data_IF_983954378491
#
_entry.id   IF_983954378491
#
_cell.length_a   1.000
_cell.length_b   1.000
_cell.length_c   1.000
_cell.angle_alpha   90.00
_cell.angle_beta   90.00
_cell.angle_gamma   90.00
#
_symmetry.space_group_name_H-M   'P 1'
#
loop_
_entity.id
_entity.type
_entity.pdbx_description
1 polymer ?
#
# COMPACT_ATOMS: atom_id res chain seq x y z
N UNK A 1 13.23 14.98 -9.10
CA UNK A 1 13.49 13.76 -8.04
C UNK A 1 14.76 14.21 -7.79
N UNK A 2 15.21 13.63 -6.84
CA UNK A 2 16.46 13.73 -6.42
C UNK A 2 17.75 12.16 -6.59
N UNK A 3 18.52 12.04 -7.32
CA UNK A 3 19.73 11.05 -7.49
C UNK A 3 20.11 10.05 -6.02
N UNK A 4 19.88 9.11 -5.69
CA UNK A 4 19.95 8.46 -4.46
C UNK A 4 21.30 7.58 -4.88
N UNK A 5 20.98 6.56 -5.96
CA UNK A 5 21.52 5.66 -6.65
C UNK A 5 21.27 4.74 -7.81
N UNK A 6 22.11 3.61 -7.92
CA UNK A 6 21.47 2.64 -9.22
C UNK A 6 21.56 0.86 -8.62
N UNK A 7 20.06 0.22 -8.39
CA UNK A 7 20.53 -0.56 -8.72
C UNK A 7 20.60 -1.77 -9.86
N UNK A 8 21.58 -2.67 -9.71
CA UNK A 8 21.85 -3.65 -10.69
C UNK A 8 21.41 -5.10 -10.50
N UNK A 9 20.63 -5.79 -11.65
CA UNK A 9 20.11 -7.11 -11.48
C UNK A 9 21.32 -8.09 -12.09
N UNK A 10 22.33 -8.65 -11.61
CA UNK A 10 23.35 -9.33 -12.55
C UNK A 10 23.88 -10.44 -12.31
N UNK A 11 22.22 -11.56 -11.35
CA UNK A 11 22.88 -12.98 -11.12
C UNK A 11 21.24 -13.76 -10.69
N UNK A 12 21.22 -14.86 -11.71
CA UNK A 12 20.23 -15.61 -11.60
C UNK A 12 20.09 -16.16 -10.44
N UNK A 13 18.67 -16.87 -10.15
CA UNK A 13 18.96 -17.75 -8.89
C UNK A 13 19.38 -19.08 -8.97
N UNK A 14 20.09 -19.79 -8.14
CA UNK A 14 20.71 -20.55 -8.95
C UNK A 14 19.56 -21.88 -8.64
N UNK A 15 18.77 -22.18 -7.88
CA UNK A 15 17.04 -23.20 -7.63
C UNK A 15 15.94 -21.56 -7.16
N UNK A 16 15.12 -21.67 -8.26
CA UNK A 16 13.99 -21.10 -8.19
C UNK A 16 12.88 -21.18 -7.34
N UNK A 17 13.00 -22.55 -6.48
CA UNK A 17 11.87 -22.75 -5.53
C UNK A 17 12.42 -22.32 -4.04
N UNK A 18 14.23 -22.49 -3.93
CA UNK A 18 14.68 -22.25 -2.58
C UNK A 18 14.77 -20.65 -2.90
N UNK A 19 14.97 -19.77 -3.75
CA UNK A 19 15.62 -18.29 -3.97
C UNK A 19 14.50 -17.25 -4.37
N UNK A 20 13.27 -18.02 -5.11
CA UNK A 20 12.06 -17.10 -5.47
C UNK A 20 11.02 -17.39 -4.95
N UNK A 21 10.51 -18.63 -4.58
CA UNK A 21 9.49 -19.24 -4.24
C UNK A 21 9.81 -18.40 -2.77
N UNK A 22 10.16 -19.22 -2.33
CA UNK A 22 10.55 -18.87 -0.70
C UNK A 22 11.27 -18.15 -0.32
N UNK A 23 11.28 -16.71 -1.09
CA UNK A 23 11.74 -15.35 -0.64
C UNK A 23 10.38 -14.53 0.15
N UNK A 24 10.68 -13.96 1.12
CA UNK A 24 9.88 -13.31 1.99
C UNK A 24 10.15 -11.30 2.32
N UNK A 25 9.34 -10.87 1.68
CA UNK A 25 9.60 -9.50 1.93
C UNK A 25 7.99 -8.93 2.49
N UNK A 26 8.60 -7.85 3.51
CA UNK A 26 7.91 -7.51 4.66
C UNK A 26 7.91 -5.73 4.71
N UNK A 27 7.35 -4.99 4.12
CA UNK A 27 7.44 -3.35 4.71
C UNK A 27 7.70 -3.61 6.28
N UNK A 28 7.44 -4.08 7.24
CA UNK A 28 7.86 -4.09 8.65
C UNK A 28 9.14 -4.50 8.70
N UNK A 29 10.26 -4.78 7.58
CA UNK A 29 11.43 -5.08 8.29
C UNK A 29 12.16 -4.36 7.82
N UNK A 30 12.50 -3.02 8.35
CA UNK A 30 12.86 -1.69 7.78
C UNK A 30 14.31 -1.80 9.13
N UNK A 31 15.48 -0.97 8.53
CA UNK A 31 16.52 -0.50 8.84
C UNK A 31 16.52 0.59 9.82
N UNK A 32 17.29 0.81 10.63
CA UNK A 32 17.69 1.89 11.45
C UNK A 32 17.63 3.55 10.36
N UNK A 33 17.04 4.39 10.77
CA UNK A 33 16.70 5.58 9.53
C UNK A 33 15.77 5.32 8.64
N UNK A 34 14.99 4.47 8.28
CA UNK A 34 14.31 4.05 7.39
C UNK A 34 12.93 3.89 8.39
N UNK A 35 11.52 4.31 8.36
CA UNK A 35 10.48 4.12 9.34
C UNK A 35 9.11 4.60 8.64
N UNK A 36 7.94 3.79 9.17
CA UNK A 36 6.94 3.61 8.18
C UNK A 36 6.17 5.03 8.69
N UNK A 37 5.02 5.48 7.17
CA UNK A 37 4.03 6.41 7.91
C UNK A 37 3.15 6.20 8.46
N UNK A 38 2.03 7.00 9.21
CA UNK A 38 0.89 6.43 9.48
C UNK A 38 -0.33 6.12 8.30
N UNK A 39 0.32 5.51 7.06
CA UNK A 39 -0.84 5.43 6.44
C UNK A 39 -1.17 4.12 6.60
N UNK A 40 -2.76 3.91 6.49
CA UNK A 40 -3.38 2.72 7.44
C UNK A 40 -3.01 1.38 6.50
N UNK A 41 -2.65 1.95 4.89
CA UNK A 41 -2.23 0.40 4.13
C UNK A 41 -1.15 0.04 4.46
N UNK A 42 0.12 0.58 4.93
CA UNK A 42 1.32 0.41 5.25
C UNK A 42 1.38 -0.38 6.58
N UNK A 43 0.70 0.34 7.62
CA UNK A 43 0.65 -0.16 8.65
C UNK A 43 -0.12 -1.91 8.85
N UNK A 44 -1.31 -1.69 8.00
CA UNK A 44 -1.74 -3.31 8.15
C UNK A 44 -0.50 -3.98 7.02
N UNK A 45 -0.07 -4.00 5.77
CA UNK A 45 0.77 -4.65 5.00
C UNK A 45 2.49 -5.13 6.26
N UNK A 46 2.68 -4.08 7.30
CA UNK A 46 3.87 -4.42 8.33
C UNK A 46 3.37 -5.46 9.04
N UNK A 47 2.00 -5.85 9.13
CA UNK A 47 1.83 -7.18 10.03
C UNK A 47 1.21 -8.19 9.35
N UNK A 48 0.10 -7.97 8.15
CA UNK A 48 -0.29 -8.93 7.30
C UNK A 48 0.95 -10.08 6.70
N UNK A 49 1.76 -8.89 6.04
CA UNK A 49 2.79 -9.91 5.46
C UNK A 49 3.78 -10.93 6.35
N UNK A 50 3.99 -10.86 7.20
CA UNK A 50 5.05 -11.20 8.82
C UNK A 50 3.87 -12.97 8.65
N UNK A 51 2.37 -12.27 9.13
CA UNK A 51 1.46 -13.17 9.43
C UNK A 51 1.21 -14.24 8.43
N UNK A 52 0.83 -14.28 7.06
CA UNK A 52 1.20 -14.84 6.23
C UNK A 52 2.42 -15.43 5.45
N UNK A 53 3.65 -15.37 5.49
CA UNK A 53 4.72 -16.19 5.64
C UNK A 53 4.82 -16.61 6.82
N UNK A 54 4.39 -16.60 7.86
CA UNK A 54 4.80 -17.76 8.67
C UNK A 54 3.60 -18.90 8.35
N UNK A 55 2.45 -18.84 8.03
CA UNK A 55 1.49 -19.89 7.29
C UNK A 55 1.87 -20.60 5.59
N UNK A 56 3.14 -19.81 5.54
CA UNK A 56 3.09 -20.09 4.11
C UNK A 56 4.65 -21.12 3.94
N UNK A 57 5.69 -20.29 4.81
CA UNK A 57 6.78 -21.23 4.60
C UNK A 57 7.65 -21.47 6.35
N UNK A 58 7.14 -21.38 7.14
CA UNK A 58 6.67 -21.43 8.95
C UNK A 58 7.68 -20.45 9.82
N UNK A 59 7.75 -20.75 10.73
CA UNK A 59 8.26 -19.23 11.88
C UNK A 59 9.25 -18.98 11.67
N UNK A 60 10.27 -19.86 10.97
CA UNK A 60 11.78 -19.86 10.88
C UNK A 60 12.39 -19.95 9.76
N UNK A 61 11.84 -18.88 8.63
CA UNK A 61 11.78 -18.24 7.56
C UNK A 61 12.90 -17.81 7.31
N UNK A 62 13.51 -17.23 8.42
CA UNK A 62 14.58 -16.23 8.20
C UNK A 62 15.68 -16.99 7.84
N UNK A 63 15.71 -17.88 8.46
CA UNK A 63 16.88 -19.49 8.34
C UNK A 63 17.15 -19.71 6.93
N UNK A 64 16.00 -19.33 5.53
CA UNK A 64 16.07 -20.14 4.76
C UNK A 64 16.71 -18.83 3.66
N UNK A 65 18.07 -19.25 3.12
CA UNK A 65 19.39 -18.90 2.72
C UNK A 65 19.26 -17.27 2.13
N UNK A 66 18.05 -17.20 1.10
CA UNK A 66 17.54 -15.72 0.76
C UNK A 66 16.95 -14.45 1.58
N UNK A 67 16.39 -15.37 2.73
CA UNK A 67 15.87 -14.71 3.81
C UNK A 67 16.45 -14.25 4.92
N UNK A 68 17.25 -14.74 5.06
CA UNK A 68 18.81 -15.07 5.92
C UNK A 68 19.43 -13.33 5.77
N UNK A 69 19.26 -12.57 7.50
CA UNK A 69 20.03 -11.23 7.76
C UNK A 69 21.51 -11.32 8.18
N UNK A 70 22.39 -12.52 7.17
CA UNK A 70 23.70 -12.84 6.81
C UNK A 70 25.03 -11.54 7.27
N UNK A 71 24.38 -10.55 6.97
CA UNK A 71 25.60 -9.30 7.38
C UNK A 71 25.10 -8.29 8.76
N UNK A 72 23.56 -8.77 9.37
CA UNK A 72 23.60 -8.17 10.19
C UNK A 72 24.40 -8.10 11.59
N UNK A 73 24.67 -7.40 11.92
CA UNK A 73 25.68 -7.15 12.57
C UNK A 73 25.38 -7.42 14.01
N UNK A 74 24.42 -7.38 14.78
CA UNK A 74 23.34 -8.02 15.68
C UNK A 74 22.08 -8.62 15.00
N UNK A 75 22.35 -9.96 14.80
CA UNK A 75 20.73 -10.80 15.09
C UNK A 75 20.38 -11.91 16.23
N UNK A 76 19.64 -10.60 17.04
CA UNK A 76 19.77 -11.37 18.32
C UNK A 76 18.27 -11.24 18.77
N UNK A 77 17.79 -11.91 18.57
CA UNK A 77 16.23 -12.55 18.57
C UNK A 77 15.91 -13.14 19.34
N UNK A 78 15.16 -12.99 20.06
CA UNK A 78 14.63 -13.98 21.60
C UNK A 78 13.73 -15.32 20.52
N UNK A 79 13.48 -15.30 19.98
CA UNK A 79 13.02 -16.66 18.88
C UNK A 79 13.78 -17.92 19.10
N UNK A 80 13.21 -18.38 20.23
CA UNK A 80 13.67 -20.19 19.92
C UNK A 80 12.76 -21.13 19.86
N UNK A 81 13.32 -22.53 19.02
CA UNK A 81 12.92 -23.35 18.71
C UNK A 81 11.75 -23.13 17.65
N UNK A 82 10.34 -23.80 17.45
CA UNK A 82 9.53 -23.55 16.33
C UNK A 82 10.18 -24.87 14.90
N UNK A 83 8.81 -25.18 14.08
CA UNK A 83 9.30 -26.08 13.30
C UNK A 83 10.40 -25.91 12.37
N UNK A 84 10.89 -26.72 11.93
CA UNK A 84 12.31 -26.69 10.86
C UNK A 84 13.85 -25.96 11.51
N UNK A 85 13.74 -26.16 12.93
CA UNK A 85 14.94 -25.18 13.25
C UNK A 85 15.82 -25.79 13.14
N UNK A 86 17.12 -25.00 12.59
CA UNK A 86 18.37 -25.82 11.67
C UNK A 86 19.57 -24.76 12.33
N UNK A 87 19.57 -24.11 12.92
CA UNK A 87 20.14 -22.78 13.44
C UNK A 87 20.97 -22.69 14.40
N UNK A 88 20.89 -24.41 15.13
CA UNK A 88 21.74 -24.43 16.27
C UNK A 88 20.44 -23.91 17.56
N UNK A 89 19.71 -23.16 16.98
CA UNK A 89 18.86 -22.88 18.45
C UNK A 89 19.27 -21.75 19.20
N UNK A 90 20.13 -20.60 18.55
CA UNK A 90 20.89 -19.70 19.26
C UNK A 90 21.73 -20.44 20.37
N UNK A 91 22.28 -21.68 20.23
CA UNK A 91 22.86 -22.26 21.31
C UNK A 91 22.61 -22.12 22.65
N UNK A 92 24.14 -21.54 23.20
CA UNK A 92 23.73 -21.59 24.43
C UNK A 92 23.67 -19.44 24.99
N UNK A 93 22.85 -19.37 24.27
CA UNK A 93 22.39 -17.95 24.33
C UNK A 93 20.91 -17.80 25.34
N UNK A 94 20.94 -16.73 26.18
CA UNK A 94 19.79 -16.67 27.57
C UNK A 94 18.52 -16.46 26.36
N UNK A 95 17.55 -17.01 27.11
CA UNK A 95 16.17 -17.48 26.12
C UNK A 95 14.99 -16.09 26.80
N UNK A 96 15.36 -14.97 27.73
CA UNK A 96 14.73 -14.30 28.31
C UNK A 96 15.38 -12.63 28.05
N UNK A 97 15.03 -11.70 28.29
CA UNK A 97 15.43 -10.41 28.60
C UNK A 97 14.36 -9.65 29.76
N UNK A 98 15.33 -8.83 30.35
CA UNK A 98 16.76 -8.39 31.00
C UNK A 98 17.57 -9.92 31.32
N UNK A 99 18.94 -9.56 31.25
CA UNK A 99 19.46 -10.67 31.55
C UNK A 99 21.02 -10.32 32.72
N UNK A 100 21.35 -10.80 33.20
CA UNK A 100 22.43 -10.62 34.07
C UNK A 100 23.86 -10.38 33.10
N UNK A 101 23.92 -11.73 32.02
CA UNK A 101 24.77 -11.74 31.02
C UNK A 101 25.30 -10.65 29.74
N UNK A 102 24.03 -10.43 29.45
CA UNK A 102 23.80 -9.92 27.91
C UNK A 102 22.62 -8.73 28.13
N UNK A 103 23.28 -7.76 27.62
CA UNK A 103 22.60 -6.61 26.85
C UNK A 103 22.17 -6.51 25.58
N UNK A 104 21.07 -6.64 25.25
CA UNK A 104 20.55 -6.62 23.77
C UNK A 104 19.91 -5.39 23.44
N UNK A 105 19.95 -4.63 24.37
CA UNK A 105 18.75 -3.44 24.39
C UNK A 105 20.05 -2.32 23.43
N UNK A 106 19.24 -1.32 22.26
CA UNK A 106 19.90 -0.39 21.38
C UNK A 106 19.19 0.82 21.21
N UNK A 107 19.78 1.32 21.96
CA UNK A 107 19.26 2.76 22.65
C UNK A 107 19.08 3.82 21.38
N UNK A 108 20.04 3.40 20.47
CA UNK A 108 20.47 4.17 19.29
C UNK A 108 19.98 3.96 18.12
N UNK A 109 18.95 3.31 18.37
CA UNK A 109 18.03 3.01 17.38
C UNK A 109 16.43 2.88 17.89
N UNK A 110 16.34 4.10 18.43
CA UNK A 110 14.69 4.70 18.93
C UNK A 110 14.44 4.94 17.77
N UNK A 111 12.73 5.17 17.20
CA UNK A 111 12.13 5.32 16.68
C UNK A 111 12.03 7.19 16.62
N UNK A 112 11.88 7.71 15.32
CA UNK A 112 11.45 9.04 15.67
C UNK A 112 10.40 9.90 16.08
N UNK A 113 9.28 10.01 17.29
CA UNK A 113 8.06 10.40 18.00
C UNK A 113 8.08 11.21 16.42
N UNK A 114 6.60 11.09 16.00
CA UNK A 114 5.55 11.73 15.16
C UNK A 114 4.49 12.04 15.81
N UNK A 115 3.97 13.12 15.40
CA UNK A 115 2.99 14.00 16.16
C UNK A 115 1.56 14.22 15.50
N UNK A 116 0.90 13.20 16.08
CA UNK A 116 -0.65 12.31 16.10
C UNK A 116 -1.93 14.32 15.52
N UNK A 117 -2.35 13.61 14.37
CA UNK A 117 -3.32 14.93 14.35
C UNK A 117 -4.29 15.57 15.45
N UNK A 118 -4.31 14.11 15.71
CA UNK A 118 -5.84 14.50 16.85
C UNK A 118 -5.32 13.51 18.30
N UNK A 119 -5.50 14.18 19.31
CA UNK A 119 -5.13 13.36 20.38
C UNK A 119 -6.74 12.55 20.85
N UNK A 120 -7.29 12.98 20.24
CA UNK A 120 -8.47 11.50 20.16
C UNK A 120 -8.64 10.30 19.26
N UNK A 121 -8.54 9.63 19.74
CA UNK A 121 -8.70 8.26 18.83
C UNK A 121 -10.04 7.90 19.20
N UNK A 122 -10.93 8.23 18.30
CA UNK A 122 -12.33 7.71 17.87
C UNK A 122 -12.24 6.61 16.25
N UNK A 123 -13.48 6.24 16.58
CA UNK A 123 -14.27 5.46 15.21
C UNK A 123 -14.46 6.12 14.37
N UNK A 124 -13.88 6.70 13.91
CA UNK A 124 -14.10 7.92 13.06
C UNK A 124 -14.61 7.21 11.69
N UNK A 125 -15.52 6.97 10.79
CA UNK A 125 -15.94 6.74 9.81
C UNK A 125 -15.01 6.25 8.51
N UNK A 126 -14.38 4.92 8.27
CA UNK A 126 -13.63 5.02 6.80
C UNK A 126 -14.05 6.69 5.73
N UNK A 127 -15.34 6.76 5.49
CA UNK A 127 -16.22 7.35 4.52
C UNK A 127 -15.44 8.75 4.41
N UNK A 128 -14.62 9.22 5.78
CA UNK A 128 -13.91 10.35 6.19
C UNK A 128 -12.59 10.72 5.03
N UNK A 129 -11.92 9.44 4.90
CA UNK A 129 -10.83 9.10 4.42
C UNK A 129 -10.76 9.25 2.64
N UNK A 130 -12.32 8.67 2.04
CA UNK A 130 -12.39 8.34 0.24
C UNK A 130 -13.31 9.37 -0.17
N UNK A 131 -13.42 9.60 -1.75
CA UNK A 131 -14.79 10.20 -2.39
C UNK A 131 -14.70 11.38 -2.36
N UNK A 132 -13.69 12.49 -2.30
CA UNK A 132 -13.76 13.75 -2.12
C UNK A 132 -13.56 13.69 -4.19
N UNK A 133 -14.42 14.98 -3.90
CA UNK A 133 -14.08 15.40 -5.40
C UNK A 133 -12.47 16.05 -5.71
N UNK A 134 -12.02 16.01 -5.20
CA UNK A 134 -10.40 16.41 -5.39
C UNK A 134 -9.76 14.94 -5.39
N UNK A 135 -9.81 13.89 -5.27
CA UNK A 135 -9.74 12.16 -5.39
C UNK A 135 -9.37 12.42 -7.15
N UNK A 136 -10.33 12.46 -8.04
CA UNK A 136 -10.50 12.31 -9.56
C UNK A 136 -9.12 13.17 -10.25
N UNK A 137 -8.10 14.30 -9.29
CA UNK A 137 -7.50 15.52 -9.97
C UNK A 137 -6.22 14.93 -10.51
N UNK A 138 -5.98 13.69 -9.46
CA UNK A 138 -4.19 13.14 -10.03
C UNK A 138 -4.45 12.61 -11.14
N UNK A 139 -5.36 11.60 -11.02
CA UNK A 139 -6.28 11.02 -12.20
C UNK A 139 -6.21 11.56 -13.95
N UNK A 140 -7.00 12.69 -13.54
CA UNK A 140 -7.43 13.83 -14.66
C UNK A 140 -6.09 14.70 -14.78
N UNK A 141 -5.08 14.72 -14.07
CA UNK A 141 -4.24 14.99 -14.74
C UNK A 141 -2.90 14.01 -15.62
N UNK A 142 -3.09 12.94 -14.80
CA UNK A 142 -1.91 11.62 -15.60
C UNK A 142 -2.99 11.72 -17.12
N UNK A 143 -4.20 11.66 -17.55
CA UNK A 143 -5.25 11.49 -18.74
C UNK A 143 -4.61 12.87 -19.43
N UNK A 144 -4.93 14.46 -18.98
CA UNK A 144 -5.16 15.21 -19.48
C UNK A 144 -3.48 15.71 -19.98
N UNK A 145 -2.22 15.97 -19.64
CA UNK A 145 -1.39 16.09 -19.65
C UNK A 145 -0.04 15.69 -19.05
N UNK A 146 -0.10 14.25 -19.54
CA UNK A 146 0.72 13.09 -19.38
C UNK A 146 0.77 11.92 -20.51
N UNK A 147 -0.65 11.18 -20.98
CA UNK A 147 -0.69 10.94 -21.59
C UNK A 147 -0.48 10.61 -23.00
N UNK A 148 -0.35 10.53 -24.17
CA UNK A 148 -0.30 10.46 -24.91
C UNK A 148 -1.57 9.72 -25.60
N UNK A 149 -1.90 10.65 -27.37
CA UNK A 149 -3.20 10.23 -27.76
C UNK A 149 -3.85 8.77 -28.13
N UNK A 150 -2.25 8.21 -28.00
CA UNK A 150 -2.23 6.51 -28.72
C UNK A 150 -2.05 5.79 -27.03
N UNK A 151 -2.43 6.28 -26.32
CA UNK A 151 -1.82 5.92 -24.31
C UNK A 151 -3.11 5.72 -24.27
N UNK A 152 -4.35 7.19 -24.50
CA UNK A 152 -5.56 7.63 -24.33
C UNK A 152 -6.72 6.60 -24.99
N UNK A 153 -6.28 6.41 -26.54
CA UNK A 153 -6.89 5.44 -27.46
C UNK A 153 -6.79 4.02 -26.81
N UNK A 154 -5.55 3.52 -26.13
CA UNK A 154 -5.47 2.24 -25.73
C UNK A 154 -6.33 2.18 -24.27
N UNK A 155 -5.97 3.11 -23.88
CA UNK A 155 -6.55 3.31 -22.33
C UNK A 155 -8.55 2.71 -22.33
N UNK A 156 -9.03 3.39 -22.98
CA UNK A 156 -10.31 3.27 -23.20
C UNK A 156 -10.79 1.91 -23.49
N UNK A 157 -9.75 1.25 -24.67
CA UNK A 157 -10.18 0.39 -25.30
C UNK A 157 -9.89 -1.24 -24.61
N UNK A 158 -9.04 -0.89 -23.68
CA UNK A 158 -8.62 -1.88 -22.16
C UNK A 158 -9.69 -1.69 -21.36
N UNK A 159 -10.27 -0.35 -21.10
CA UNK A 159 -11.48 -0.44 -20.19
C UNK A 159 -12.96 -0.67 -20.92
N UNK A 160 -13.27 -0.13 -21.76
CA UNK A 160 -14.51 -0.66 -22.49
C UNK A 160 -14.17 -2.55 -22.74
N UNK A 161 -13.36 -3.24 -22.86
CA UNK A 161 -12.93 -4.78 -23.02
C UNK A 161 -13.13 -5.41 -21.78
N UNK A 162 -12.93 -4.76 -21.03
CA UNK A 162 -13.94 -5.36 -19.47
C UNK A 162 -14.83 -5.19 -19.20
N UNK A 163 -15.67 -3.77 -19.49
CA UNK A 163 -16.70 -3.27 -19.34
C UNK A 163 -18.07 -3.98 -19.95
N UNK A 164 -17.81 -4.34 -21.25
CA UNK A 164 -18.68 -5.07 -21.91
C UNK A 164 -18.92 -6.04 -21.50
N UNK A 165 -18.19 -6.80 -20.69
CA UNK A 165 -18.43 -8.22 -20.28
C UNK A 165 -19.48 -7.87 -18.74
N UNK A 166 -19.99 -6.68 -18.54
CA UNK A 166 -20.62 -6.46 -17.53
C UNK A 166 -21.83 -6.58 -17.95
N UNK A 167 -23.16 -7.16 -17.13
CA UNK A 167 -24.28 -7.24 -17.81
C UNK A 167 -25.31 -6.76 -17.48
N UNK A 168 -24.54 -6.05 -16.38
CA UNK A 168 -25.58 -4.95 -15.84
C UNK A 168 -25.58 -3.09 -16.43
N UNK A 169 -26.76 -2.93 -16.97
CA UNK A 169 -26.26 -1.55 -17.37
C UNK A 169 -26.23 -0.25 -16.05
N UNK A 170 -26.81 -0.99 -15.15
CA UNK A 170 -26.79 0.15 -14.28
C UNK A 170 -25.37 0.14 -13.50
N UNK A 171 -24.37 -0.78 -13.63
CA UNK A 171 -22.80 -0.89 -13.43
C UNK A 171 -22.27 -0.04 -14.31
N UNK A 172 -22.55 -0.42 -15.74
CA UNK A 172 -21.75 0.39 -17.04
C UNK A 172 -22.03 1.95 -16.72
N UNK A 173 -22.95 2.47 -16.43
CA UNK A 173 -23.60 3.93 -15.86
C UNK A 173 -22.58 4.32 -15.17
N UNK A 174 -22.71 4.04 -13.77
CA UNK A 174 -22.00 4.05 -12.30
C UNK A 174 -20.70 4.41 -12.90
N UNK A 175 -20.00 3.09 -13.54
CA UNK A 175 -18.42 3.11 -13.49
C UNK A 175 -17.91 4.53 -15.04
N UNK A 176 -18.84 4.64 -15.46
CA UNK A 176 -18.74 6.09 -16.65
C UNK A 176 -18.97 7.10 -16.19
N UNK A 177 -19.84 7.12 -14.92
CA UNK A 177 -19.97 8.34 -13.79
C UNK A 177 -18.93 8.58 -13.26
N UNK A 178 -18.38 7.38 -12.42
CA UNK A 178 -16.76 7.90 -12.05
C UNK A 178 -15.35 8.28 -13.32
N UNK A 179 -15.69 7.53 -14.21
CA UNK A 179 -15.00 7.93 -15.23
C UNK A 179 -14.98 9.64 -15.84
N UNK A 180 -16.35 10.19 -15.78
CA UNK A 180 -16.91 11.40 -16.73
C UNK A 180 -16.11 12.34 -15.09
N UNK A 181 -16.05 12.29 -13.90
CA UNK A 181 -15.45 12.79 -13.01
C UNK A 181 -14.18 13.50 -13.24
N UNK A 182 -13.38 12.03 -13.72
CA UNK A 182 -11.95 12.43 -14.23
C UNK A 182 -11.85 13.17 -15.59
N UNK A 183 -12.76 12.79 -16.20
CA UNK A 183 -12.65 13.42 -17.97
C UNK A 183 -14.14 13.21 -18.57
N UNK A 184 -14.51 14.36 -19.57
CA UNK A 184 -16.03 13.67 -20.37
C UNK A 184 -15.10 13.19 -21.41
N UNK A 185 -14.28 13.74 -22.34
CA UNK A 185 -13.56 12.51 -23.48
C UNK A 185 -13.03 11.06 -23.28
N UNK A 186 -12.88 11.19 -21.34
CA UNK A 186 -12.57 9.15 -21.62
C UNK A 186 -13.80 8.70 -21.65
N UNK A 187 -14.91 9.23 -20.59
CA UNK A 187 -15.77 8.42 -20.40
C UNK A 187 -16.56 8.35 -21.80
N UNK A 188 -16.41 9.14 -22.48
CA UNK A 188 -17.27 9.24 -24.02
C UNK A 188 -16.50 8.07 -24.85
N UNK A 189 -15.58 8.23 -24.69
CA UNK A 189 -14.42 6.85 -25.60
C UNK A 189 -14.74 5.98 -25.18
N UNK A 190 -14.95 5.63 -23.57
CA UNK A 190 -14.97 4.03 -23.40
C UNK A 190 -16.51 3.72 -24.07
N UNK A 191 -17.79 4.92 -24.02
CA UNK A 191 -19.20 5.03 -23.90
C UNK A 191 -18.90 3.99 -25.24
N UNK A 192 -18.54 4.86 -26.76
CA UNK A 192 -17.99 4.55 -27.54
C UNK A 192 -17.89 3.40 -28.30
N UNK A 193 -17.06 2.63 -27.45
CA UNK A 193 -16.81 1.39 -27.54
C UNK A 193 -17.42 0.36 -26.54
N UNK A 194 -18.44 0.45 -26.52
CA UNK A 194 -19.54 -0.47 -25.66
C UNK A 194 -20.25 -1.01 -26.59
N UNK A 195 -20.52 -2.26 -26.91
CA UNK A 195 -21.57 -2.68 -27.74
C UNK A 195 -23.13 -3.01 -27.46
N UNK A 196 -23.91 -1.61 -27.80
CA UNK A 196 -24.88 -1.40 -27.70
C UNK A 196 -25.67 -1.11 -26.20
N UNK A 197 -25.42 0.00 -25.67
CA UNK A 197 -25.28 -0.04 -24.48
C UNK A 197 -26.74 0.23 -24.13
N UNK A 198 -27.52 0.08 -23.32
CA UNK A 198 -28.78 -0.04 -22.72
C UNK A 198 -29.06 1.37 -21.75
N UNK A 199 -28.28 2.12 -22.12
CA UNK A 199 -28.80 3.60 -21.28
C UNK A 199 -27.82 4.59 -22.23
N UNK A 200 -28.17 6.32 -22.04
CA UNK A 200 -28.19 7.08 -22.55
C UNK A 200 -26.51 7.47 -22.24
N UNK A 201 -25.51 8.38 -22.84
CA UNK A 201 -24.69 8.81 -21.99
C UNK A 201 -24.73 10.32 -21.37
N UNK A 202 -25.86 10.76 -21.42
CA UNK A 202 -26.84 12.00 -21.05
C UNK A 202 -26.80 11.39 -19.32
N UNK A 203 -27.17 9.99 -19.33
CA UNK A 203 -27.38 9.59 -18.12
C UNK A 203 -25.91 9.42 -17.23
N UNK A 204 -25.30 9.16 -17.99
CA UNK A 204 -23.49 9.52 -17.48
C UNK A 204 -23.22 10.55 -16.32
N UNK A 205 -23.71 11.50 -17.52
CA UNK A 205 -23.30 13.34 -16.84
C UNK A 205 -24.38 13.19 -15.62
N UNK A 206 -25.47 12.91 -15.39
CA UNK A 206 -26.47 13.27 -14.43
C UNK A 206 -26.19 12.12 -13.03
N UNK A 207 -25.50 11.24 -13.35
CA UNK A 207 -25.22 10.58 -12.40
C UNK A 207 -23.27 11.01 -12.03
N UNK A 208 -22.35 11.34 -12.31
CA UNK A 208 -21.15 11.72 -12.04
C UNK A 208 -21.34 13.25 -11.04
N UNK A 209 -22.59 13.85 -10.76
CA UNK A 209 -22.78 14.99 -10.06
C UNK A 209 -22.54 14.71 -8.42
N UNK A 210 -23.28 13.43 -8.15
CA UNK A 210 -23.62 13.09 -7.03
C UNK A 210 -22.28 11.75 -7.04
N UNK A 211 -21.72 11.17 -7.73
CA UNK A 211 -20.89 9.97 -7.87
C UNK A 211 -20.05 9.66 -6.61
N UNK A 212 -19.45 10.71 -6.17
CA UNK A 212 -18.43 10.78 -5.41
C UNK A 212 -19.09 10.51 -3.68
N UNK A 213 -20.78 10.37 -3.87
CA UNK A 213 -21.58 10.57 -2.55
C UNK A 213 -22.54 9.02 -2.28
N UNK A 214 -22.30 8.40 -3.08
CA UNK A 214 -22.79 7.03 -3.24
C UNK A 214 -22.53 6.16 -2.30
N UNK A 215 -23.55 5.78 -1.43
CA UNK A 215 -23.64 4.92 -0.46
C UNK A 215 -22.49 5.93 0.53
N UNK A 216 -22.78 6.63 0.86
CA UNK A 216 -21.59 7.10 2.30
C UNK A 216 -23.12 7.85 3.34
N UNK A 217 -23.43 7.58 3.93
CA UNK A 217 -24.07 8.33 4.90
C UNK A 217 -23.85 9.55 5.32
N UNK A 218 -24.72 10.52 5.81
CA UNK A 218 -24.31 11.91 5.43
C UNK A 218 -23.38 12.23 7.19
N UNK A 219 -23.95 11.50 8.08
CA UNK A 219 -23.56 11.78 9.20
C UNK A 219 -21.95 11.49 9.39
N UNK A 220 -21.33 10.59 8.51
CA UNK A 220 -20.11 10.25 8.39
C UNK A 220 -18.85 10.63 7.33
N UNK A 221 -19.53 12.02 6.74
CA UNK A 221 -19.02 12.95 5.77
C UNK A 221 -18.36 13.90 6.28
N UNK A 222 -17.16 14.28 5.95
CA UNK A 222 -16.24 14.85 6.34
C UNK A 222 -17.00 16.59 6.78
N UNK A 223 -16.66 17.04 7.83
CA UNK A 223 -17.55 18.65 8.18
C UNK A 223 -16.41 20.02 7.11
N UNK A 224 -17.04 21.19 7.45
CA UNK A 224 -15.85 22.21 7.14
C UNK A 224 -14.93 22.06 8.21
N UNK A 225 -13.31 22.46 7.90
CA UNK A 225 -12.36 22.52 8.84
C UNK A 225 -11.69 20.91 9.38
N UNK A 226 -12.01 20.07 9.14
CA UNK A 226 -11.81 18.73 9.25
C UNK A 226 -10.01 18.26 8.57
N UNK A 227 -9.29 18.72 9.15
CA UNK A 227 -8.07 18.31 8.87
C UNK A 227 -7.41 16.84 9.78
N UNK A 228 -7.28 15.69 8.71
CA UNK A 228 -6.23 14.66 9.47
C UNK A 228 -5.37 13.78 9.27
N UNK A 229 -4.26 15.57 8.72
CA UNK A 229 -3.28 14.85 8.22
C UNK A 229 -2.11 15.24 9.40
N UNK A 230 -1.42 14.26 9.62
CA UNK A 230 -0.26 14.35 10.74
C UNK A 230 0.88 15.18 10.08
N UNK A 231 1.37 16.12 10.93
CA UNK A 231 2.56 16.78 10.58
C UNK A 231 3.52 16.21 10.33
N UNK A 232 4.81 16.29 9.55
CA UNK A 232 5.80 15.81 10.00
C UNK A 232 6.64 16.75 10.68
N UNK A 233 7.60 16.37 11.75
CA UNK A 233 8.22 16.48 12.46
C UNK A 233 8.50 17.99 12.26
N UNK A 234 8.70 19.11 12.67
CA UNK A 234 9.50 20.17 12.42
C UNK A 234 10.85 20.28 12.36
N UNK A 235 11.72 19.69 12.62
CA UNK A 235 12.72 19.76 12.65
C UNK A 235 13.44 18.19 12.27
N UNK A 236 14.41 18.16 11.94
CA UNK A 236 15.40 17.07 11.83
C UNK A 236 15.68 15.77 12.93
N UNK A 237 15.06 14.69 13.28
CA UNK A 237 15.21 14.05 14.44
C UNK A 237 16.55 13.50 14.48
N UNK A 238 17.33 12.78 13.56
CA UNK A 238 18.38 12.24 13.21
C UNK A 238 19.62 13.01 13.10
N UNK A 239 20.90 13.59 13.77
CA UNK A 239 21.56 14.03 13.17
C UNK A 239 22.46 13.64 11.93
N UNK A 240 22.82 14.79 11.44
CA UNK A 240 23.72 14.82 10.11
C UNK A 240 25.11 14.35 10.58
#
# INVERSE_FOLDING_TARGET
MKEFGRLVLNKNPENFHRDVEQAAFSPGSMVPGIEDSPDPLLQFRMFFYRDAQYHRIGVNLHQIPVNCPFMAKSYASLNFDGQMRVDANHAGNKQYAPNSFAHKFRPDVAEAPYQVSDNIASRVSHYWHEGKKNDYDQAKDLWKKVMSEQEKKNTCYNTAKGLRRVKFPEIQSKYLAQVYNISEDYAQGIYDLLDQPQFEFSKVKELAETAQEWYKEPKFRPGPGSKLAGYPPSSAVYQA
#
